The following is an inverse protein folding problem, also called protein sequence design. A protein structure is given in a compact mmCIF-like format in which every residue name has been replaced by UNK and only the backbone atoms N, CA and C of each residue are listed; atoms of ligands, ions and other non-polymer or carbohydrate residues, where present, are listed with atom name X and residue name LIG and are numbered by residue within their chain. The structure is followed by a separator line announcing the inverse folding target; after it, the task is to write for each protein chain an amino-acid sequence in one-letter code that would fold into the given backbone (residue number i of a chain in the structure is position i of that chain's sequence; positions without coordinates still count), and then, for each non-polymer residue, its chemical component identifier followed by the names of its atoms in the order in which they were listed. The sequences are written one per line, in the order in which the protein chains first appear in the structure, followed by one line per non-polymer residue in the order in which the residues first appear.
data_IF_465506996771
#
_entry.id   IF_465506996771
#
_cell.length_a   1.000
_cell.length_b   1.000
_cell.length_c   1.000
_cell.angle_alpha   90.00
_cell.angle_beta   90.00
_cell.angle_gamma   90.00
#
_symmetry.space_group_name_H-M   'P 1'
#
loop_
_entity.id
_entity.type
_entity.pdbx_description
1 polymer ?
#
# COMPACT_ATOMS: atom_id res chain seq x y z
N UNK A 1 -11.79 -26.22 26.63
CA UNK A 1 -11.79 -26.57 25.42
C UNK A 1 -11.95 -25.35 24.48
N UNK A 2 -11.18 -24.71 23.04
CA UNK A 2 -9.34 -25.18 23.45
C UNK A 2 -8.66 -23.84 23.94
N UNK A 3 -7.89 -23.39 24.76
CA UNK A 3 -6.93 -22.11 24.66
C UNK A 3 -5.59 -22.10 24.46
N UNK A 4 -4.97 -23.52 24.23
CA UNK A 4 -3.82 -23.80 23.74
C UNK A 4 -3.53 -23.53 22.06
N UNK A 5 -3.72 -22.25 22.02
CA UNK A 5 -3.07 -21.92 20.77
C UNK A 5 -1.94 -20.79 20.78
N UNK A 6 -2.41 -19.44 21.36
CA UNK A 6 -1.24 -18.33 21.40
C UNK A 6 -0.32 -18.63 22.57
N UNK A 7 -0.58 -18.62 23.35
CA UNK A 7 0.21 -18.85 24.69
C UNK A 7 1.31 -19.33 24.23
N UNK A 8 1.86 -20.32 24.40
CA UNK A 8 3.56 -20.62 23.67
C UNK A 8 4.13 -19.44 23.01
N UNK A 9 3.09 -18.57 22.13
CA UNK A 9 3.99 -17.74 20.98
C UNK A 9 3.94 -16.54 21.84
N UNK A 10 2.87 -16.29 22.70
CA UNK A 10 3.47 -15.14 23.81
C UNK A 10 4.28 -15.46 24.53
N UNK A 11 3.98 -16.54 25.27
CA UNK A 11 5.21 -16.40 26.11
C UNK A 11 6.90 -16.17 25.94
N UNK A 12 6.69 -17.06 24.27
CA UNK A 12 8.09 -16.65 23.53
C UNK A 12 8.32 -14.89 23.37
N UNK A 13 7.26 -14.32 22.76
CA UNK A 13 7.49 -12.67 22.26
C UNK A 13 7.83 -12.25 23.89
N UNK A 14 7.43 -12.76 24.97
CA UNK A 14 7.17 -11.96 26.59
C UNK A 14 9.24 -12.06 26.95
N UNK A 15 9.40 -13.44 26.45
CA UNK A 15 10.87 -14.20 27.38
C UNK A 15 12.28 -13.49 25.82
N UNK A 16 11.65 -12.59 25.11
CA UNK A 16 12.64 -11.84 24.13
C UNK A 16 13.13 -10.57 25.12
N UNK A 17 14.17 -10.15 24.97
CA UNK A 17 14.66 -8.55 25.69
C UNK A 17 13.56 -7.77 25.05
N UNK A 18 13.87 -6.49 26.07
CA UNK A 18 12.94 -5.40 25.65
C UNK A 18 12.79 -4.62 24.18
N UNK A 19 14.57 -4.77 24.09
CA UNK A 19 14.82 -3.51 22.53
C UNK A 19 14.66 -4.93 21.57
N UNK A 20 14.35 -6.14 21.83
CA UNK A 20 14.09 -7.14 20.51
C UNK A 20 12.86 -7.54 20.68
N UNK A 21 11.94 -7.30 21.42
CA UNK A 21 10.20 -6.99 21.25
C UNK A 21 9.84 -5.65 20.98
N UNK A 22 10.76 -4.43 20.85
CA UNK A 22 9.98 -3.04 20.60
C UNK A 22 10.62 -3.13 19.10
N UNK A 23 11.76 -3.79 18.62
CA UNK A 23 12.16 -4.10 17.49
C UNK A 23 11.22 -4.87 16.24
N UNK A 24 11.13 -5.60 16.96
CA UNK A 24 9.80 -6.70 16.34
C UNK A 24 8.38 -5.74 16.24
N UNK A 25 7.86 -4.59 17.31
CA UNK A 25 6.78 -4.49 16.91
C UNK A 25 6.62 -2.83 15.84
N UNK A 26 8.12 -2.81 15.60
CA UNK A 26 8.32 -1.71 15.10
C UNK A 26 8.24 -2.05 13.69
N UNK A 27 8.78 -3.67 13.16
CA UNK A 27 8.82 -4.08 11.88
C UNK A 27 7.02 -4.72 11.62
N UNK A 28 6.21 -5.06 12.91
CA UNK A 28 4.81 -4.77 12.40
C UNK A 28 4.24 -3.76 12.45
N UNK A 29 4.76 -2.67 12.91
CA UNK A 29 4.21 -1.53 12.67
C UNK A 29 3.98 -0.62 11.35
N UNK A 30 5.54 -0.69 10.99
CA UNK A 30 6.31 0.90 9.74
C UNK A 30 7.01 -0.51 9.29
N UNK A 31 7.45 -1.31 9.23
CA UNK A 31 7.60 -2.67 7.94
C UNK A 31 8.85 -2.19 8.33
N UNK A 32 9.35 -2.05 9.32
CA UNK A 32 10.93 -1.06 10.04
C UNK A 32 12.26 -2.53 8.98
N UNK A 33 13.36 -1.92 8.57
CA UNK A 33 14.69 -2.53 7.69
C UNK A 33 15.13 -3.81 8.96
N UNK A 34 14.53 -4.22 9.88
CA UNK A 34 15.34 -5.08 10.80
C UNK A 34 15.50 -6.46 10.35
N UNK A 35 16.87 -6.73 10.05
CA UNK A 35 16.81 -8.29 10.16
C UNK A 35 16.52 -9.26 11.28
N UNK A 36 15.54 -9.53 10.75
CA UNK A 36 15.11 -10.50 12.18
C UNK A 36 15.83 -12.10 11.88
N UNK A 37 16.50 -13.24 12.67
CA UNK A 37 16.79 -14.14 12.67
C UNK A 37 15.55 -15.22 12.02
N UNK A 38 15.99 -16.28 11.94
CA UNK A 38 15.02 -17.34 11.08
C UNK A 38 14.19 -17.63 12.31
N UNK A 39 14.44 -18.09 13.16
CA UNK A 39 13.64 -18.24 14.69
C UNK A 39 12.53 -17.35 15.05
N UNK A 40 13.22 -16.32 14.76
CA UNK A 40 12.15 -15.16 15.14
C UNK A 40 11.19 -14.93 13.75
N UNK A 41 11.49 -15.13 12.54
CA UNK A 41 10.94 -15.08 11.57
C UNK A 41 9.88 -15.77 12.06
N UNK A 42 10.05 -17.22 12.05
CA UNK A 42 8.98 -18.69 12.12
C UNK A 42 8.49 -18.08 13.11
N UNK A 43 8.65 -17.89 14.23
CA UNK A 43 7.40 -17.33 15.85
C UNK A 43 6.69 -16.06 15.06
N UNK A 44 7.27 -15.54 14.61
CA UNK A 44 6.05 -13.62 14.02
C UNK A 44 5.17 -14.83 12.69
N UNK A 45 5.26 -15.54 12.08
CA UNK A 45 4.34 -16.63 11.35
C UNK A 45 3.53 -16.85 11.99
N UNK A 46 4.04 -18.09 13.17
CA UNK A 46 3.09 -18.44 14.08
C UNK A 46 1.81 -17.67 14.44
N UNK A 47 2.44 -16.35 15.18
CA UNK A 47 1.64 -15.53 15.47
C UNK A 47 0.63 -14.97 14.56
N UNK A 48 1.24 -14.42 13.47
CA UNK A 48 0.59 -13.98 12.28
C UNK A 48 -0.85 -14.89 12.01
N UNK A 49 -0.33 -16.28 12.02
CA UNK A 49 -1.33 -17.33 11.31
C UNK A 49 -2.85 -17.45 11.97
N UNK A 50 -1.91 -17.91 13.45
CA UNK A 50 -3.00 -17.68 14.88
C UNK A 50 -4.01 -16.51 14.71
N UNK A 51 -3.50 -15.01 14.96
CA UNK A 51 -4.20 -13.90 14.82
C UNK A 51 -5.24 -14.28 14.26
N UNK A 52 -4.54 -14.34 12.39
CA UNK A 52 -5.64 -14.30 11.47
C UNK A 52 -6.71 -15.13 11.54
N UNK A 53 -6.59 -16.26 12.23
CA UNK A 53 -7.66 -17.54 12.56
C UNK A 53 -8.53 -16.54 13.36
N UNK A 54 -8.47 -16.30 14.57
CA UNK A 54 -9.11 -15.19 15.14
C UNK A 54 -9.71 -14.32 14.59
N UNK A 55 -9.06 -13.75 13.65
CA UNK A 55 -9.55 -12.39 12.95
C UNK A 55 -11.11 -13.01 12.06
N UNK A 56 -11.05 -14.39 11.61
CA UNK A 56 -11.70 -14.95 10.68
C UNK A 56 -12.87 -15.71 11.92
N UNK A 57 -12.55 -15.94 13.00
CA UNK A 57 -13.80 -16.77 13.37
C UNK A 57 -14.61 -15.69 14.32
N UNK A 58 -13.91 -14.40 14.98
CA UNK A 58 -14.40 -13.52 15.77
C UNK A 58 -15.03 -12.20 15.29
N UNK A 59 -14.75 -12.03 13.71
CA UNK A 59 -15.40 -10.71 12.94
C UNK A 59 -15.19 -9.82 13.70
N UNK A 60 -15.28 -9.43 14.77
CA UNK A 60 -15.37 -8.36 15.14
C UNK A 60 -14.13 -7.88 16.30
N UNK A 61 -13.51 -6.47 15.91
CA UNK A 61 -12.54 -6.36 16.25
C UNK A 61 -11.86 -6.22 18.12
N UNK A 62 -13.08 -6.07 18.69
CA UNK A 62 -13.25 -5.78 20.26
C UNK A 62 -12.96 -6.87 20.67
N UNK A 63 -13.12 -8.28 19.99
CA UNK A 63 -13.81 -9.82 20.26
C UNK A 63 -11.84 -10.10 20.05
N UNK A 64 -11.25 -9.95 18.96
CA UNK A 64 -10.15 -10.33 18.81
C UNK A 64 -8.75 -9.69 19.91
N UNK A 65 -9.42 -8.32 19.85
CA UNK A 65 -8.32 -7.73 21.00
C UNK A 65 -8.35 -8.38 22.32
N UNK A 66 -9.77 -8.55 22.78
CA UNK A 66 -9.86 -9.62 24.09
C UNK A 66 -9.54 -10.70 24.09
N UNK A 67 -9.65 -11.46 23.19
CA UNK A 67 -8.72 -12.87 22.59
C UNK A 67 -7.45 -12.38 23.05
N UNK A 68 -6.32 -11.18 22.68
CA UNK A 68 -4.97 -11.47 22.59
C UNK A 68 -4.55 -10.92 24.06
N UNK A 69 -5.31 -9.97 24.77
CA UNK A 69 -5.04 -9.53 25.67
C UNK A 69 -5.42 -10.58 26.44
N UNK A 70 -6.63 -11.40 26.76
CA UNK A 70 -6.67 -12.72 27.50
C UNK A 70 -6.11 -13.54 27.21
N UNK A 71 -4.95 -13.44 26.32
CA UNK A 71 -3.95 -14.62 26.26
C UNK A 71 -2.41 -14.37 26.35
N UNK A 72 -2.67 -12.82 27.34
CA UNK A 72 -1.27 -12.13 27.80
C UNK A 72 -0.86 -11.27 27.46
N UNK A 73 -1.29 -10.56 26.00
CA UNK A 73 -0.43 -9.87 25.40
C UNK A 73 -1.21 -8.03 25.77
N UNK A 74 -0.24 -7.25 26.14
CA UNK A 74 -0.32 -6.13 26.67
C UNK A 74 -1.17 -5.08 25.48
N UNK A 75 -2.33 -4.27 26.17
CA UNK A 75 -3.44 -4.04 24.96
C UNK A 75 -2.56 -2.62 23.75
N UNK A 76 -1.57 -2.16 23.77
CA UNK A 76 -1.46 -1.50 23.28
C UNK A 76 -0.46 -2.56 22.26
N UNK A 77 0.25 -3.21 22.58
CA UNK A 77 0.67 -4.40 21.32
C UNK A 77 -0.28 -4.81 20.64
N UNK A 78 -1.25 -5.81 21.60
CA UNK A 78 -2.34 -6.02 20.83
C UNK A 78 -2.71 -5.60 19.90
N UNK A 79 -3.09 -4.37 19.73
CA UNK A 79 -3.62 -3.37 18.57
C UNK A 79 -2.65 -3.04 17.33
N UNK A 80 -0.99 -2.91 17.55
CA UNK A 80 -0.25 -3.71 16.39
C UNK A 80 -0.72 -4.69 16.00
N UNK A 81 -0.35 -5.94 16.63
CA UNK A 81 -0.47 -7.06 16.12
C UNK A 81 -2.01 -7.35 15.64
N UNK A 82 -2.82 -7.04 16.07
CA UNK A 82 -4.25 -7.04 15.62
C UNK A 82 -3.85 -6.17 14.04
N UNK A 83 -3.90 -4.41 14.15
CA UNK A 83 -3.35 -3.80 12.95
C UNK A 83 -2.81 -4.93 11.36
N UNK A 84 -1.58 -5.18 12.04
CA UNK A 84 -0.19 -6.15 11.34
C UNK A 84 -1.43 -7.28 10.67
N UNK A 85 -1.72 -8.02 11.51
CA UNK A 85 -2.71 -9.20 10.86
C UNK A 85 -3.51 -8.74 10.31
N UNK A 86 -4.39 -7.55 10.22
CA UNK A 86 -5.28 -7.44 9.69
C UNK A 86 -4.98 -6.76 7.88
N UNK A 87 -4.04 -5.95 8.15
CA UNK A 87 -3.40 -5.96 6.94
C UNK A 87 -2.56 -6.88 5.78
N UNK A 88 -2.42 -8.12 6.63
CA UNK A 88 -1.92 -9.03 5.70
C UNK A 88 -2.50 -10.12 5.44
N UNK A 89 -4.01 -10.03 6.05
CA UNK A 89 -4.90 -11.11 6.07
C UNK A 89 -5.30 -11.18 4.86
N UNK A 90 -5.88 -10.31 3.81
CA UNK A 90 -6.23 -10.64 2.28
C UNK A 90 -5.74 -11.03 1.35
N UNK A 91 -3.89 -10.95 1.20
CA UNK A 91 -2.78 -11.24 0.77
C UNK A 91 -2.62 -13.15 1.13
N UNK A 92 -2.93 -13.25 2.14
CA UNK A 92 -2.90 -14.88 2.16
C UNK A 92 -3.95 -15.11 1.88
N UNK A 93 -5.34 -15.26 2.16
CA UNK A 93 -6.45 -15.52 1.33
C UNK A 93 -5.99 -16.14 0.15
N UNK A 94 -5.52 -14.63 -0.25
CA UNK A 94 -5.79 -14.50 -1.96
C UNK A 94 -4.67 -15.88 -1.77
N UNK A 95 -3.80 -15.86 -1.34
CA UNK A 95 -2.68 -17.52 -2.16
C UNK A 95 -3.36 -19.00 -1.79
N UNK A 96 -4.24 -18.31 -1.12
CA UNK A 96 -5.01 -20.04 -1.18
C UNK A 96 -5.53 -20.66 -2.51
N UNK A 97 -6.16 -19.73 -3.51
CA UNK A 97 -6.41 -19.94 -4.78
C UNK A 97 -5.51 -20.92 -5.74
N UNK A 98 -4.06 -20.22 -5.60
CA UNK A 98 -3.04 -20.59 -6.54
C UNK A 98 -2.68 -21.72 -6.05
N UNK A 99 -2.25 -22.07 -4.58
CA UNK A 99 -1.80 -23.48 -3.85
C UNK A 99 -2.59 -24.61 -4.18
N UNK A 100 -3.24 -24.63 -5.08
CA UNK A 100 -4.77 -25.83 -5.72
C UNK A 100 -4.52 -25.89 -6.85
N UNK A 101 -3.86 -24.99 -7.70
CA UNK A 101 -3.90 -25.10 -8.95
C UNK A 101 -2.73 -26.52 -9.33
N UNK A 102 -3.14 -26.68 -10.53
CA UNK A 102 -2.08 -27.74 -11.51
C UNK A 102 -0.77 -26.71 -11.96
N UNK A 103 0.53 -27.28 -11.89
CA UNK A 103 1.70 -26.11 -12.59
C UNK A 103 1.18 -25.87 -14.27
N UNK A 104 0.81 -26.24 -14.67
CA UNK A 104 0.65 -26.12 -16.02
C UNK A 104 -0.27 -24.94 -16.56
N UNK A 105 -1.79 -25.56 -15.28
CA UNK A 105 -2.57 -24.02 -15.29
C UNK A 105 -2.27 -22.55 -15.18
N UNK A 106 -1.18 -23.32 -13.93
CA UNK A 106 -0.59 -21.70 -12.91
C UNK A 106 0.50 -20.98 -13.81
N UNK A 107 1.38 -21.95 -14.17
CA UNK A 107 1.80 -21.50 -15.65
C UNK A 107 1.12 -20.37 -16.71
N UNK A 108 0.33 -20.93 -17.12
CA UNK A 108 -0.53 -20.04 -18.18
C UNK A 108 -0.87 -18.78 -17.36
N UNK A 109 -1.64 -19.13 -16.19
CA UNK A 109 -1.93 -17.72 -15.42
C UNK A 109 -0.71 -16.54 -15.36
N UNK A 110 0.52 -17.48 -14.88
CA UNK A 110 1.67 -15.94 -14.73
C UNK A 110 1.49 -15.43 -15.75
N UNK A 111 1.83 -16.74 -16.91
CA UNK A 111 2.47 -16.17 -18.41
C UNK A 111 1.57 -15.09 -18.54
N UNK A 112 -0.07 -14.86 -18.51
CA UNK A 112 -1.30 -14.26 -18.95
C UNK A 112 -0.65 -12.79 -18.29
N UNK A 113 -0.85 -12.73 -16.87
CA UNK A 113 -0.37 -11.65 -16.20
C UNK A 113 0.75 -10.97 -16.54
N UNK A 114 1.83 -11.49 -16.77
CA UNK A 114 3.05 -10.96 -16.89
C UNK A 114 2.98 -10.12 -18.22
N UNK A 115 2.46 -10.92 -19.33
CA UNK A 115 2.08 -10.20 -20.72
C UNK A 115 1.16 -9.17 -20.79
N UNK A 116 -0.10 -9.91 -20.16
CA UNK A 116 -1.57 -8.94 -20.31
C UNK A 116 -1.25 -7.90 -19.38
N UNK A 117 -1.20 -7.87 -18.22
CA UNK A 117 -0.69 -6.95 -17.38
C UNK A 117 0.18 -6.22 -17.15
N UNK A 118 1.34 -6.92 -16.89
CA UNK A 118 2.63 -5.47 -16.54
C UNK A 118 3.03 -5.79 -18.18
N UNK A 119 3.37 -6.30 -18.79
CA UNK A 119 4.25 -5.93 -20.40
C UNK A 119 3.26 -5.08 -21.18
N UNK A 120 2.21 -5.37 -21.66
CA UNK A 120 1.52 -4.67 -22.54
C UNK A 120 0.29 -3.77 -21.66
N UNK A 121 -0.26 -4.35 -21.21
CA UNK A 121 -1.17 -3.44 -19.69
C UNK A 121 -2.39 -3.71 -21.09
N UNK A 122 -2.43 -5.00 -21.66
CA UNK A 122 -3.90 -4.76 -22.59
C UNK A 122 -4.92 -5.53 -21.56
N UNK A 123 -4.70 -5.97 -20.16
CA UNK A 123 -5.84 -6.48 -19.53
C UNK A 123 -7.42 -6.02 -19.59
N UNK A 124 -7.60 -4.92 -19.94
CA UNK A 124 -8.47 -4.18 -19.68
C UNK A 124 -9.28 -4.80 -21.10
N UNK A 125 -8.68 -5.11 -22.18
CA UNK A 125 -9.49 -5.66 -23.50
C UNK A 125 -9.70 -7.05 -23.39
N UNK A 126 -9.54 -7.58 -22.56
CA UNK A 126 -9.36 -9.19 -22.27
C UNK A 126 -10.70 -9.65 -21.29
N UNK A 127 -11.67 -10.17 -21.88
CA UNK A 127 -13.08 -10.65 -20.79
C UNK A 127 -12.38 -11.75 -19.39
N UNK A 128 -12.68 -11.22 -18.21
CA UNK A 128 -12.22 -11.96 -17.36
C UNK A 128 -12.31 -13.63 -17.23
N UNK A 129 -13.44 -13.88 -18.28
CA UNK A 129 -13.49 -15.72 -18.11
C UNK A 129 -12.46 -15.85 -18.81
N UNK A 130 -11.51 -15.45 -19.61
CA UNK A 130 -10.37 -16.23 -20.05
C UNK A 130 -9.48 -16.20 -19.17
N UNK A 131 -9.11 -15.29 -18.06
CA UNK A 131 -7.99 -15.93 -16.68
C UNK A 131 -8.85 -16.98 -15.87
N UNK A 132 -10.40 -17.22 -15.74
CA UNK A 132 -10.72 -18.13 -15.64
C UNK A 132 -10.68 -19.37 -16.38
N UNK A 133 -10.82 -19.70 -17.63
CA UNK A 133 -10.42 -20.75 -18.32
C UNK A 133 -8.91 -20.90 -18.12
N UNK A 134 -7.91 -20.45 -18.47
CA UNK A 134 -6.27 -20.81 -18.05
C UNK A 134 -6.15 -21.45 -16.95
N UNK A 135 -6.43 -21.00 -15.93
CA UNK A 135 -6.26 -21.33 -14.98
C UNK A 135 -7.43 -22.60 -14.11
N UNK A 136 -8.22 -23.16 -14.69
CA UNK A 136 -9.37 -23.90 -14.48
C UNK A 136 -10.15 -23.93 -13.18
N UNK A 137 -9.88 -22.39 -13.37
CA UNK A 137 -10.67 -22.13 -11.74
C UNK A 137 -12.64 -23.01 -12.07
N UNK A 138 -12.47 -23.43 -10.65
CA UNK A 138 -13.80 -23.97 -10.15
C UNK A 138 -14.94 -22.68 -10.08
N UNK A 139 -14.48 -21.83 -9.31
CA UNK A 139 -14.94 -20.23 -8.95
C UNK A 139 -14.54 -19.11 -9.36
N UNK A 140 -14.82 -18.21 -9.48
CA UNK A 140 -14.37 -16.69 -10.60
C UNK A 140 -13.97 -15.89 -9.81
N UNK A 141 -14.46 -16.49 -8.41
CA UNK A 141 -13.29 -15.86 -7.29
C UNK A 141 -12.12 -16.05 -6.95
N UNK A 142 -12.16 -17.59 -7.29
CA UNK A 142 -10.38 -17.87 -7.36
C UNK A 142 -9.74 -17.00 -8.14
N UNK A 143 -10.56 -16.94 -9.39
CA UNK A 143 -9.36 -16.36 -10.39
C UNK A 143 -9.15 -15.01 -10.37
N UNK A 144 -9.57 -14.26 -9.56
CA UNK A 144 -9.19 -13.13 -9.13
C UNK A 144 -8.55 -12.97 -7.89
N UNK A 145 -9.05 -13.68 -6.79
CA UNK A 145 -7.67 -13.82 -5.78
C UNK A 145 -6.27 -14.42 -6.29
N UNK A 146 -6.49 -15.05 -7.36
CA UNK A 146 -5.13 -15.55 -8.01
C UNK A 146 -4.59 -14.31 -8.79
N UNK A 147 -5.05 -14.07 -9.14
CA UNK A 147 -4.15 -12.73 -10.09
C UNK A 147 -4.19 -11.39 -9.37
N UNK A 148 -4.94 -11.08 -7.73
CA UNK A 148 -4.67 -9.96 -7.07
C UNK A 148 -3.53 -10.20 -6.14
N UNK A 149 -3.37 -11.71 -6.17
CA UNK A 149 -2.42 -11.94 -5.33
C UNK A 149 -0.88 -12.15 -6.24
N UNK A 150 -1.06 -12.62 -7.40
CA UNK A 150 -0.01 -12.34 -8.41
C UNK A 150 0.67 -11.03 -8.98
N UNK A 151 -0.71 -10.35 -9.07
CA UNK A 151 0.13 -8.41 -9.41
C UNK A 151 0.42 -8.01 -8.43
N UNK A 152 0.13 -8.18 -6.97
CA UNK A 152 0.66 -7.78 -5.67
C UNK A 152 2.56 -8.23 -5.47
N UNK A 153 2.46 -10.03 -5.67
CA UNK A 153 3.82 -10.21 -5.74
C UNK A 153 4.79 -9.91 -6.83
N UNK A 154 4.41 -9.75 -8.74
CA UNK A 154 5.43 -9.13 -9.28
C UNK A 154 5.22 -7.70 -8.88
N UNK A 155 4.41 -7.01 -8.31
CA UNK A 155 4.37 -5.49 -8.07
C UNK A 155 5.78 -5.65 -7.76
N UNK A 156 5.78 -5.95 -6.49
CA UNK A 156 7.16 -5.97 -5.47
C UNK A 156 8.83 -6.04 -6.30
N UNK A 157 8.96 -6.47 -7.28
CA UNK A 157 9.94 -6.70 -8.52
C UNK A 157 9.89 -5.37 -9.36
N UNK A 158 8.58 -5.11 -9.90
CA UNK A 158 8.46 -3.81 -10.69
C UNK A 158 8.51 -2.84 -10.11
N UNK A 159 8.71 -2.63 -8.70
CA UNK A 159 8.99 -1.32 -7.85
C UNK A 159 10.44 -1.46 -7.86
N UNK A 160 11.03 -2.44 -7.77
CA UNK A 160 12.59 -2.80 -7.27
C UNK A 160 12.52 -3.28 -5.90
N UNK A 161 11.42 -3.16 -4.47
CA UNK A 161 11.34 -3.72 -3.72
C UNK A 161 12.01 -4.35 -3.16
N UNK A 162 11.86 -6.07 -4.49
CA UNK A 162 12.55 -6.76 -4.32
C UNK A 162 12.87 -7.71 -5.49
N UNK A 163 14.15 -8.33 -5.57
CA UNK A 163 14.74 -9.20 -6.07
C UNK A 163 13.96 -10.40 -6.94
N UNK A 164 14.13 -11.40 -7.99
CA UNK A 164 13.44 -12.31 -8.04
C UNK A 164 13.77 -13.44 -6.61
N UNK A 165 14.77 -13.21 -6.53
CA UNK A 165 15.47 -14.41 -5.56
C UNK A 165 14.74 -14.25 -4.34
N UNK A 166 14.63 -13.15 -3.61
CA UNK A 166 13.81 -12.78 -2.40
C UNK A 166 12.44 -12.63 -3.01
N UNK A 167 12.22 -12.73 -3.61
CA UNK A 167 10.61 -12.73 -4.33
C UNK A 167 9.86 -14.25 -4.02
N UNK A 168 10.89 -15.75 -4.27
CA UNK A 168 11.21 -16.88 -3.95
C UNK A 168 10.66 -17.36 -2.88
N UNK A 169 11.27 -16.66 -2.25
CA UNK A 169 12.09 -17.06 -0.72
C UNK A 169 10.24 -16.61 0.31
N UNK A 170 10.15 -15.32 -0.16
CA UNK A 170 8.94 -14.80 -0.02
C UNK A 170 7.37 -15.54 0.06
N UNK A 171 7.37 -16.03 -1.40
CA UNK A 171 6.13 -17.19 -1.64
C UNK A 171 6.50 -18.47 -0.96
N UNK A 172 7.72 -19.37 -1.12
CA UNK A 172 8.14 -20.31 -0.15
C UNK A 172 7.66 -20.11 1.10
N UNK A 173 8.07 -19.21 1.91
CA UNK A 173 8.43 -18.94 3.65
C UNK A 173 6.78 -18.17 3.98
N UNK A 174 6.32 -17.28 3.64
CA UNK A 174 5.36 -16.34 3.65
C UNK A 174 4.01 -17.00 3.88
N UNK A 175 4.11 -17.59 2.18
CA UNK A 175 2.87 -17.63 1.97
C UNK A 175 2.87 -19.50 1.58
N UNK A 176 3.57 -19.83 1.92
CA UNK A 176 3.75 -21.54 2.13
C UNK A 176 2.91 -21.86 0.50
N UNK A 177 3.90 -21.42 -0.60
CA UNK A 177 3.44 -22.18 -1.67
C UNK A 177 4.95 -23.22 -2.17
N UNK A 178 3.92 -24.30 -3.29
CA UNK A 178 5.42 -25.25 -2.96
C UNK A 178 6.60 -24.59 -3.76
N UNK A 179 7.75 -25.94 -3.61
CA UNK A 179 8.98 -25.05 -4.58
C UNK A 179 8.72 -24.69 -6.26
N UNK A 180 7.99 -25.70 -7.05
CA UNK A 180 7.70 -25.68 -8.29
C UNK A 180 6.62 -24.53 -8.64
N UNK A 181 5.61 -24.20 -7.72
CA UNK A 181 4.72 -22.58 -7.94
C UNK A 181 6.01 -21.32 -7.72
N UNK A 182 6.53 -21.50 -7.04
CA UNK A 182 7.65 -20.56 -6.93
C UNK A 182 8.38 -20.51 -7.97
N UNK A 183 8.85 -21.34 -8.70
CA UNK A 183 9.85 -21.52 -9.33
C UNK A 183 9.27 -21.02 -10.90
N UNK A 184 8.13 -21.50 -11.09
CA UNK A 184 6.94 -20.81 -12.02
C UNK A 184 7.32 -19.28 -12.40
N UNK A 185 6.75 -18.38 -10.65
CA UNK A 185 6.61 -17.31 -10.87
C UNK A 185 8.11 -16.33 -10.70
N UNK A 186 9.24 -17.08 -9.94
CA UNK A 186 10.74 -16.40 -10.48
C UNK A 186 11.03 -16.71 -11.77
N UNK A 187 10.87 -17.82 -12.72
CA UNK A 187 11.86 -17.91 -13.73
C UNK A 187 10.88 -16.55 -14.65
N UNK A 188 9.72 -17.12 -14.88
CA UNK A 188 8.94 -15.65 -16.08
C UNK A 188 9.06 -14.73 -14.96
N UNK A 189 9.05 -14.37 -14.12
CA UNK A 189 9.79 -12.77 -14.01
C UNK A 189 11.14 -12.48 -14.07
N UNK A 190 12.32 -13.46 -14.16
CA UNK A 190 13.54 -13.18 -14.35
C UNK A 190 14.01 -12.77 -15.59
N UNK A 191 12.90 -13.94 -16.39
CA UNK A 191 12.93 -13.96 -18.63
C UNK A 191 12.17 -12.16 -18.45
N UNK A 192 11.28 -11.88 -17.82
CA UNK A 192 10.74 -10.83 -18.26
C UNK A 192 11.06 -9.33 -17.47
N UNK A 193 11.91 -9.68 -16.40
CA UNK A 193 12.46 -8.41 -15.66
C UNK A 193 12.90 -6.80 -16.27
N UNK A 194 13.50 -7.44 -17.33
CA UNK A 194 13.84 -6.15 -17.41
C UNK A 194 12.25 -5.30 -18.02
N UNK A 195 11.67 -5.64 -18.98
CA UNK A 195 10.05 -5.18 -20.09
C UNK A 195 9.28 -4.65 -18.79
N UNK A 196 9.27 -5.84 -17.65
CA UNK A 196 8.02 -5.23 -16.43
C UNK A 196 8.70 -3.99 -15.36
N UNK A 197 9.53 -3.94 -16.01
CA UNK A 197 10.53 -2.66 -14.71
C UNK A 197 10.25 -1.30 -15.56
N UNK A 198 10.96 -1.44 -17.11
CA UNK A 198 10.67 -0.77 -18.13
C UNK A 198 9.30 0.08 -17.94
N UNK A 199 8.04 -0.68 -18.53
CA UNK A 199 6.75 -0.81 -18.67
C UNK A 199 6.05 0.27 -16.92
N UNK A 200 6.64 -0.08 -15.64
CA UNK A 200 6.38 0.34 -14.82
C UNK A 200 6.63 1.59 -14.12
N UNK A 201 8.34 1.82 -15.10
CA UNK A 201 8.95 3.31 -15.01
C UNK A 201 8.01 4.13 -16.18
N UNK A 202 7.34 3.34 -17.21
CA UNK A 202 7.21 4.52 -18.09
C UNK A 202 6.07 5.36 -17.75
N UNK A 203 5.19 3.80 -17.33
CA UNK A 203 3.88 4.57 -16.58
C UNK A 203 3.81 5.33 -15.05
N UNK A 204 4.79 5.57 -14.75
CA UNK A 204 5.31 6.08 -13.27
C UNK A 204 5.56 7.73 -13.69
N UNK A 205 6.35 7.57 -14.52
CA UNK A 205 6.47 8.98 -15.53
C UNK A 205 5.34 9.58 -16.42
N UNK A 206 4.66 8.63 -17.01
CA UNK A 206 3.16 9.38 -17.48
C UNK A 206 2.24 9.57 -16.50
N UNK A 207 2.10 8.99 -15.63
CA UNK A 207 1.41 9.75 -14.31
C UNK A 207 1.74 10.85 -13.34
N UNK A 208 3.29 10.92 -13.39
CA UNK A 208 4.10 12.28 -12.67
C UNK A 208 3.79 13.31 -13.58
N UNK A 209 4.41 13.39 -14.85
CA UNK A 209 3.64 14.15 -16.13
C UNK A 209 2.12 14.98 -16.12
N UNK A 210 1.24 13.90 -15.81
CA UNK A 210 -0.46 14.55 -16.24
C UNK A 210 -0.73 15.29 -14.36
N UNK A 211 0.23 15.06 -13.39
CA UNK A 211 0.17 15.79 -12.10
C UNK A 211 1.04 17.03 -12.30
N UNK A 212 2.30 16.98 -13.66
CA UNK A 212 3.24 18.21 -13.30
C UNK A 212 1.97 19.10 -14.36
N UNK A 213 1.14 18.73 -15.23
CA UNK A 213 0.14 19.26 -16.21
C UNK A 213 -0.93 20.06 -15.67
N UNK A 214 -1.62 19.19 -14.26
CA UNK A 214 -2.39 19.27 -13.43
C UNK A 214 -1.96 20.69 -12.43
N UNK A 215 -0.59 21.14 -12.06
CA UNK A 215 0.08 21.73 -10.98
C UNK A 215 0.60 22.98 -11.87
N UNK A 216 0.53 22.75 -13.17
CA UNK A 216 1.17 23.93 -13.79
C UNK A 216 -0.14 24.90 -14.47
N UNK A 217 -1.54 24.18 -14.57
CA UNK A 217 -3.02 24.90 -14.91
C UNK A 217 -3.01 25.79 -13.64
N UNK A 218 -2.61 24.95 -12.53
CA UNK A 218 -3.15 25.70 -10.89
C UNK A 218 -2.27 26.81 -10.42
N UNK A 219 -1.04 26.65 -11.11
CA UNK A 219 -0.37 28.09 -11.31
C UNK A 219 -0.62 29.05 -11.79
N UNK A 220 -1.27 28.99 -13.10
CA UNK A 220 -1.75 29.66 -14.51
C UNK A 220 -3.47 30.76 -13.56
N UNK A 221 -4.17 29.71 -13.03
CA UNK A 221 -5.24 30.29 -12.08
C UNK A 221 -4.82 30.97 -11.10
N UNK A 222 -3.67 30.80 -10.57
CA UNK A 222 -3.20 31.50 -9.12
C UNK A 222 -2.42 32.74 -9.84
N UNK A 223 -1.81 32.88 -10.85
CA UNK A 223 -1.04 33.97 -11.71
C UNK A 223 -2.07 35.37 -11.99
N UNK A 224 -3.45 34.80 -12.91
CA UNK A 224 -4.49 35.31 -13.13
C UNK A 224 -5.28 36.35 -11.69
N UNK A 225 -5.39 35.65 -10.95
CA UNK A 225 -5.84 35.56 -9.50
C UNK A 225 -4.79 36.77 -9.17
N UNK A 226 -3.34 36.66 -8.87
CA UNK A 226 -2.60 38.23 -8.57
C UNK A 226 -2.39 39.05 -9.08
N UNK A 227 -2.64 38.74 -10.43
CA UNK A 227 -2.95 40.37 -11.48
C UNK A 227 -4.30 41.06 -11.33
N UNK A 228 -5.30 40.22 -11.06
CA UNK A 228 -6.83 40.61 -10.23
C UNK A 228 -6.47 41.70 -8.35
N UNK A 229 -5.51 40.81 -8.40
CA UNK A 229 -5.34 41.56 -7.21
C UNK A 229 -4.25 42.80 -7.36
N UNK A 230 -3.55 42.73 -7.91
CA UNK A 230 -2.71 44.13 -8.17
C UNK A 230 -3.23 45.24 -8.92
N UNK A 231 -4.62 44.70 -9.73
CA UNK A 231 -5.59 45.75 -10.26
C UNK A 231 -6.56 46.34 -9.02
N UNK A 232 -7.20 45.54 -8.16
CA UNK A 232 -7.59 45.83 -6.95
C UNK A 232 -7.16 46.51 -6.10
N UNK A 233 -5.62 46.56 -5.81
CA UNK A 233 -4.84 47.58 -4.80
C UNK A 233 -4.62 48.95 -5.69
N UNK A 234 -4.38 48.91 -7.01
CA UNK A 234 -3.94 50.11 -7.92
C UNK A 234 -5.08 50.84 -8.18
N UNK A 235 -6.41 50.43 -7.73
CA UNK A 235 -7.67 51.25 -7.63
C UNK A 235 -7.68 51.90 -6.16
N UNK A 236 -7.60 50.77 -5.29
CA UNK A 236 -7.46 51.47 -3.84
C UNK A 236 -6.47 52.85 -3.75
N UNK A 237 -5.05 52.33 -4.24
CA UNK A 237 -4.07 53.42 -4.32
C UNK A 237 -4.82 54.73 -4.67
N UNK A 238 -5.44 54.73 -6.04
CA UNK A 238 -5.72 55.83 -6.10
C UNK A 238 -7.30 56.48 -5.61
N UNK A 239 -8.10 55.59 -5.20
CA UNK A 239 -9.36 56.09 -4.21
C UNK A 239 -8.17 56.99 -2.76
N UNK A 240 -6.90 56.40 -2.59
CA UNK A 240 -6.22 57.32 -1.23
C UNK A 240 -5.54 58.68 -1.86
N UNK A 241 -5.13 58.90 -2.89
CA UNK A 241 -5.07 59.75 -3.47
C UNK A 241 -6.13 61.09 -3.69
N UNK A 242 -7.37 60.24 -3.69
CA UNK A 242 -8.55 61.01 -3.69
C UNK A 242 -9.12 61.01 -2.55
N UNK A 243 -9.32 60.67 -1.31
CA UNK A 243 -9.12 61.02 -0.16
C UNK A 243 -7.97 62.00 0.30
N UNK A 244 -6.94 62.05 0.43
CA UNK A 244 -6.07 62.80 0.70
C UNK A 244 -6.51 64.34 0.18
N UNK A 245 -6.45 64.36 -1.20
CA UNK A 245 -6.85 65.38 -1.72
C UNK A 245 -7.68 66.17 -1.04
N UNK A 246 -9.10 65.39 -0.51
CA UNK A 246 -10.26 65.99 0.08
C UNK A 246 -10.04 66.53 1.23
N UNK A 247 -8.60 65.66 2.50
CA UNK A 247 -8.74 66.20 3.10
C UNK A 247 -8.02 67.83 3.55
N UNK A 248 -6.94 67.87 2.27
CA UNK A 248 -6.39 68.86 2.31
C UNK A 248 -7.29 69.92 2.22
N UNK A 249 -8.35 69.80 1.06
CA UNK A 249 -9.36 70.74 0.93
C UNK A 249 -10.39 71.32 2.05
N UNK A 250 -10.07 70.33 2.79
CA UNK A 250 -11.31 70.75 4.02
C UNK A 250 -10.15 71.25 5.67
N UNK A 251 -9.30 70.70 5.17
CA UNK A 251 -7.38 71.66 6.63
C UNK A 251 -7.66 73.32 5.95
N UNK A 252 -7.65 73.39 4.45
CA UNK A 252 -7.16 74.97 4.03
C UNK A 252 -8.92 75.60 4.16
N UNK A 253 -10.20 74.46 4.28
CA UNK A 253 -11.20 75.78 4.85
C UNK A 253 -11.48 75.54 6.14
N UNK A 254 -10.45 75.18 7.09
CA UNK A 254 -10.85 75.43 8.72
C UNK A 254 -9.61 76.29 8.80
N UNK A 255 -8.87 76.45 8.17
CA UNK A 255 -8.07 77.50 8.33
C UNK A 255 -8.52 78.81 8.12
N UNK A 256 -9.17 78.89 7.01
CA UNK A 256 -9.94 80.20 6.53
C UNK A 256 -11.23 80.50 7.11
N UNK A 257 -11.67 79.41 8.15
CA UNK A 257 -12.94 79.62 8.84
C UNK A 257 -12.13 80.05 10.64
N UNK A 258 -10.87 80.22 10.80
CA UNK A 258 -10.04 80.39 12.01
C UNK A 258 -9.39 81.90 12.34
N UNK A 259 -9.22 82.10 10.76
CA UNK A 259 -8.71 83.54 10.50
C UNK A 259 -9.84 84.68 10.15
#
# INVERSE_FOLDING_TARGET
MKTNGLENVVEWFYNLSENKRDDILDVLNHGSIISLDSETQKMLKKLRDKVIHQIRELEEKKKVLKYLTGSGVKKDEAKVIYKYCRSVKPQLEDSIAIKKMNSDAFYDVVEFIINKVFVYKEYKYYPFNELVRLGDFQKTDEAGQSLRFLFNMISLVCKREVRPSTLEQILIKDFDLSQELADIVTESVQVNLDEIQKTYLVSTIDELNQKVECIESMLDDLDDRVDDIEDSVSDLESLMDDIDDKIDDIDDKIDDIQN
#
